data_IF_715138517400
#
_entry.id   IF_715138517400
#
_cell.length_a   1.000
_cell.length_b   1.000
_cell.length_c   1.000
_cell.angle_alpha   90.00
_cell.angle_beta   90.00
_cell.angle_gamma   90.00
#
_symmetry.space_group_name_H-M   'P 1'
#
loop_
_entity.id
_entity.type
_entity.pdbx_description
1 polymer ?
#
# COMPACT_ATOMS: atom_id res chain seq x y z
N UNK A 1 10.53 -20.82 19.42
CA UNK A 1 10.10 -19.32 20.18
C UNK A 1 8.60 -19.65 20.03
N UNK A 2 8.02 -19.23 21.12
CA UNK A 2 6.55 -19.36 21.11
C UNK A 2 6.01 -17.93 20.59
N UNK A 3 5.45 -17.51 19.83
CA UNK A 3 4.41 -16.35 19.45
C UNK A 3 4.10 -15.18 20.39
N UNK A 4 3.89 -15.56 21.34
CA UNK A 4 3.48 -15.24 22.38
C UNK A 4 4.88 -14.14 23.43
N UNK A 5 5.76 -15.34 23.40
CA UNK A 5 7.15 -14.89 23.90
C UNK A 5 7.88 -13.84 23.51
N UNK A 6 7.93 -13.95 21.39
CA UNK A 6 8.09 -12.86 20.95
C UNK A 6 7.82 -11.51 20.62
N UNK A 7 6.29 -11.49 20.87
CA UNK A 7 5.47 -9.98 20.89
C UNK A 7 5.84 -9.64 22.68
N UNK A 8 6.14 -10.28 23.73
CA UNK A 8 5.91 -9.94 24.91
C UNK A 8 7.64 -9.62 25.11
N UNK A 9 8.92 -9.76 24.07
CA UNK A 9 9.86 -9.14 24.29
C UNK A 9 10.05 -7.77 24.29
N UNK A 10 10.41 -6.99 24.86
CA UNK A 10 10.88 -5.63 24.96
C UNK A 10 11.25 -4.91 23.46
N UNK A 11 12.06 -5.23 22.89
CA UNK A 11 12.68 -5.32 21.33
C UNK A 11 11.35 -4.99 20.46
N UNK A 12 10.26 -6.12 20.52
CA UNK A 12 9.56 -6.11 19.78
C UNK A 12 8.28 -5.22 20.18
N UNK A 13 7.89 -5.23 21.21
CA UNK A 13 6.94 -3.83 22.17
C UNK A 13 7.60 -2.39 21.40
N UNK A 14 9.14 -2.34 21.76
CA UNK A 14 9.63 -0.62 21.39
C UNK A 14 9.37 -0.50 19.33
N UNK A 15 9.98 -1.50 18.76
CA UNK A 15 9.15 -1.92 17.28
C UNK A 15 8.12 -1.23 17.11
N UNK A 16 7.10 -1.84 17.91
CA UNK A 16 6.01 -1.84 17.56
C UNK A 16 4.94 -0.48 17.61
N UNK A 17 5.97 0.54 18.92
CA UNK A 17 5.33 1.89 19.60
C UNK A 17 5.85 2.68 17.99
N UNK A 18 7.54 2.54 17.63
CA UNK A 18 7.83 3.17 16.85
C UNK A 18 7.15 3.39 15.65
N UNK A 19 6.81 1.60 15.05
CA UNK A 19 5.52 1.37 13.61
C UNK A 19 4.32 2.45 14.20
N UNK A 20 3.85 2.69 15.61
CA UNK A 20 2.83 2.85 15.57
C UNK A 20 2.51 4.63 15.54
N UNK A 21 4.11 5.63 15.93
CA UNK A 21 4.21 6.57 15.47
C UNK A 21 4.54 7.11 14.77
N UNK A 22 5.30 6.23 13.56
CA UNK A 22 5.24 6.77 12.02
C UNK A 22 4.24 6.73 11.37
N UNK A 23 3.24 5.53 11.74
CA UNK A 23 2.09 5.47 11.04
C UNK A 23 1.12 6.67 11.10
N UNK A 24 1.21 7.20 12.25
CA UNK A 24 0.56 8.78 12.99
C UNK A 24 1.26 9.67 11.31
N UNK A 25 2.08 9.96 11.16
CA UNK A 25 3.18 10.93 10.34
C UNK A 25 3.10 10.36 8.82
N UNK A 26 1.98 9.22 8.25
CA UNK A 26 2.14 9.16 7.40
C UNK A 26 0.54 9.35 6.42
N UNK A 27 0.55 10.88 6.46
CA UNK A 27 -0.17 11.62 6.00
C UNK A 27 -1.11 10.94 4.63
N UNK A 28 -0.37 10.41 3.99
CA UNK A 28 -0.84 9.54 2.53
C UNK A 28 -0.98 8.21 2.77
N UNK A 29 -2.04 7.34 2.64
CA UNK A 29 -2.16 5.73 2.14
C UNK A 29 -1.74 5.42 0.78
N UNK A 30 -1.03 4.59 0.82
CA UNK A 30 -1.09 4.03 -0.39
C UNK A 30 -2.00 3.24 -0.65
N UNK A 31 -3.19 3.11 -1.92
CA UNK A 31 -4.47 2.19 -1.96
C UNK A 31 -4.39 0.99 -1.92
N UNK A 32 -2.68 0.52 -2.47
CA UNK A 32 -2.75 -1.05 -2.66
C UNK A 32 -2.95 -1.69 -1.61
N UNK A 33 -3.50 -1.69 -0.89
CA UNK A 33 -3.67 -2.33 0.50
C UNK A 33 -2.46 -2.73 0.92
N UNK A 34 -2.83 -4.08 1.92
CA UNK A 34 -2.17 -5.07 2.54
C UNK A 34 -1.36 -5.62 1.36
N UNK A 35 -1.73 -5.70 0.51
CA UNK A 35 -1.38 -6.30 -1.12
C UNK A 35 0.15 -6.48 -1.69
N UNK A 36 0.52 -6.75 -1.77
CA UNK A 36 2.00 -6.47 -2.36
C UNK A 36 1.47 -6.67 -3.92
N UNK A 37 2.72 -5.65 -4.62
CA UNK A 37 2.29 -5.30 -6.43
C UNK A 37 1.98 -6.15 -7.02
N UNK A 38 2.54 -7.49 -6.81
CA UNK A 38 2.49 -8.26 -8.09
C UNK A 38 1.13 -9.19 -7.57
N UNK A 39 0.94 -9.26 -6.30
CA UNK A 39 -0.76 -10.40 -6.00
C UNK A 39 -1.60 -9.12 -6.86
N UNK A 40 -1.38 -7.73 -6.60
CA UNK A 40 -2.41 -6.84 -6.93
C UNK A 40 -2.30 -7.00 -8.79
N UNK A 41 -1.54 -7.18 -8.98
CA UNK A 41 -1.35 -7.31 -10.61
C UNK A 41 -1.78 -8.49 -10.89
N UNK A 42 -1.93 -9.69 -10.47
CA UNK A 42 -2.30 -10.63 -11.22
C UNK A 42 -4.01 -10.98 -10.96
N UNK A 43 -4.56 -9.82 -9.57
CA UNK A 43 -5.92 -9.85 -9.34
C UNK A 43 -6.13 -9.43 -10.56
N UNK A 44 -5.71 -7.94 -11.03
CA UNK A 44 -6.25 -6.82 -11.95
C UNK A 44 -6.11 -7.81 -13.65
N UNK A 45 -5.28 -8.87 -13.65
CA UNK A 45 -5.06 -9.40 -14.86
C UNK A 45 -6.31 -10.44 -15.30
N UNK A 46 -6.66 -11.19 -14.39
CA UNK A 46 -7.34 -12.09 -13.59
C UNK A 46 -8.93 -11.15 -14.36
N UNK A 47 -8.83 -9.91 -13.14
CA UNK A 47 -9.77 -9.30 -13.25
C UNK A 47 -10.83 -8.44 -15.14
N UNK A 48 -9.37 -8.17 -15.24
CA UNK A 48 -9.26 -7.54 -16.96
C UNK A 48 -9.06 -8.42 -18.10
N UNK A 49 -8.99 -9.66 -17.78
CA UNK A 49 -8.40 -10.88 -19.20
C UNK A 49 -7.56 -10.35 -19.93
N UNK A 50 -6.91 -9.57 -19.56
CA UNK A 50 -5.87 -9.29 -20.59
C UNK A 50 -4.62 -8.24 -19.59
N UNK A 51 -3.09 -8.75 -20.10
CA UNK A 51 -2.32 -8.65 -19.28
C UNK A 51 -2.24 -6.61 -19.05
N UNK A 52 -2.23 -6.60 -17.34
CA UNK A 52 -2.04 -5.34 -17.10
C UNK A 52 -0.64 -4.99 -17.52
N UNK A 53 -0.37 -3.73 -17.70
CA UNK A 53 1.08 -3.53 -18.04
C UNK A 53 1.08 -2.14 -16.76
N UNK A 54 2.50 -0.76 -16.58
CA UNK A 54 2.63 -0.48 -15.66
C UNK A 54 1.98 0.87 -15.08
N UNK A 55 1.54 1.46 -16.03
CA UNK A 55 0.50 2.50 -16.27
C UNK A 55 -0.97 2.57 -15.82
N UNK A 56 -1.64 1.70 -15.85
CA UNK A 56 -3.08 1.09 -15.42
C UNK A 56 -2.79 0.51 -13.57
N UNK A 57 -1.46 -0.07 -13.61
CA UNK A 57 -1.42 -0.64 -12.12
C UNK A 57 -0.99 0.63 -11.39
N UNK A 58 -0.17 1.46 -12.25
CA UNK A 58 -0.14 2.94 -11.29
C UNK A 58 -1.38 3.58 -11.25
N UNK A 59 -2.24 3.98 -11.74
CA UNK A 59 -3.40 4.60 -11.46
C UNK A 59 -4.20 3.87 -10.58
N UNK A 60 -4.26 3.08 -10.30
CA UNK A 60 -4.92 1.89 -9.71
C UNK A 60 -4.52 2.01 -8.16
N UNK A 61 -3.51 2.23 -8.31
CA UNK A 61 -2.57 1.82 -6.52
C UNK A 61 -2.70 3.32 -6.24
N UNK A 62 -2.85 4.55 -6.95
CA UNK A 62 -3.07 6.17 -6.55
C UNK A 62 -4.05 7.00 -6.53
N UNK A 63 -4.93 5.94 -7.51
CA UNK A 63 -6.02 6.82 -7.04
C UNK A 63 -7.01 6.18 -5.53
N UNK A 64 -7.85 6.72 -5.77
CA UNK A 64 -8.67 6.41 -4.54
C UNK A 64 -9.78 5.81 -4.56
N UNK A 65 -11.00 5.53 -4.08
CA UNK A 65 -12.09 4.92 -4.76
C UNK A 65 -13.00 6.17 -5.07
N UNK A 66 -12.73 7.15 -4.83
CA UNK A 66 -13.50 8.28 -5.23
C UNK A 66 -12.27 8.55 -7.21
N UNK A 67 -11.89 8.48 -7.19
CA UNK A 67 -10.82 8.78 -8.46
C UNK A 67 -10.40 9.46 -8.25
N UNK A 68 -9.97 10.53 -7.32
CA UNK A 68 -9.14 11.63 -7.03
C UNK A 68 -7.79 10.34 -6.61
N UNK A 69 -6.81 11.17 -6.85
CA UNK A 69 -5.30 10.86 -6.60
C UNK A 69 -5.16 11.30 -5.21
N UNK A 70 -3.98 10.14 -4.63
CA UNK A 70 -4.24 10.20 -3.31
C UNK A 70 -2.71 11.46 -2.43
N UNK A 71 -2.67 12.58 -3.55
CA UNK A 71 -1.71 13.33 -3.31
C UNK A 71 -1.89 14.46 -4.45
N UNK A 72 -0.99 15.82 -4.54
CA UNK A 72 -1.02 16.27 -6.14
C UNK A 72 -0.18 15.93 -6.73
N UNK A 73 1.01 15.46 -6.10
CA UNK A 73 2.30 14.87 -6.92
C UNK A 73 1.56 13.64 -7.55
N UNK A 74 1.18 12.91 -7.36
CA UNK A 74 0.51 11.50 -8.05
C UNK A 74 -0.09 12.15 -9.13
N UNK A 75 -1.26 12.91 -8.78
CA UNK A 75 -1.78 14.02 -9.79
C UNK A 75 -1.18 14.32 -11.18
N UNK A 76 0.02 15.26 -10.83
CA UNK A 76 0.84 15.51 -11.62
C UNK A 76 1.50 14.87 -12.61
N UNK A 77 1.91 13.13 -11.94
CA UNK A 77 2.25 12.20 -12.72
C UNK A 77 1.13 11.51 -13.42
N UNK A 78 0.11 11.60 -13.12
CA UNK A 78 -0.92 10.52 -13.98
C UNK A 78 -1.89 11.61 -14.64
N UNK A 79 -1.35 12.87 -14.96
CA UNK A 79 -2.13 13.74 -16.12
C UNK A 79 -1.08 13.86 -16.95
N UNK A 80 -0.10 13.77 -17.20
CA UNK A 80 0.93 13.51 -18.06
C UNK A 80 1.13 12.81 -19.23
#
# INVERSE_FOLDING_TARGET
MKFVEYRLKPETMEMCKRNKEARKKQIFNHTCSAMTFARKRHILILEAGKPVGRGPMWDMTHKRADGKYVNEEAQKIGVN
#
